data_IF_933860620774
#
_entry.id   IF_933860620774
#
_cell.length_a   1.000
_cell.length_b   1.000
_cell.length_c   1.000
_cell.angle_alpha   90.00
_cell.angle_beta   90.00
_cell.angle_gamma   90.00
#
_symmetry.space_group_name_H-M   'P 1'
#
loop_
_entity.id
_entity.type
_entity.pdbx_description
1 polymer ?
#
# COMPACT_ATOMS: atom_id res chain seq x y z
N UNK A 1 -47.24 31.34 74.16
CA UNK A 1 -46.12 29.82 73.85
C UNK A 1 -46.32 29.56 72.10
N UNK A 2 -44.98 30.26 71.57
CA UNK A 2 -44.69 30.59 69.93
C UNK A 2 -44.27 29.05 69.95
N UNK A 3 -44.76 28.00 68.95
CA UNK A 3 -44.40 27.16 68.87
C UNK A 3 -43.43 27.39 67.05
N UNK A 4 -42.03 27.44 66.99
CA UNK A 4 -41.70 27.98 64.88
C UNK A 4 -41.14 27.11 64.83
N UNK A 5 -42.36 26.31 63.66
CA UNK A 5 -41.82 25.22 62.58
C UNK A 5 -40.63 25.70 61.56
N UNK A 6 -39.73 25.01 61.64
CA UNK A 6 -38.33 24.99 60.95
C UNK A 6 -39.07 23.87 59.62
N UNK A 7 -39.29 24.20 58.03
CA UNK A 7 -38.75 23.68 57.48
C UNK A 7 -37.76 23.33 56.88
N UNK A 8 -37.58 22.27 56.65
CA UNK A 8 -36.35 22.31 56.07
C UNK A 8 -36.16 22.10 54.78
N UNK A 9 -35.48 22.83 53.74
CA UNK A 9 -35.50 23.06 52.36
C UNK A 9 -34.77 22.04 51.52
N UNK A 10 -35.71 20.39 51.31
CA UNK A 10 -34.39 19.53 50.97
C UNK A 10 -35.22 19.72 49.12
N UNK A 11 -34.22 20.14 48.55
CA UNK A 11 -34.37 20.28 46.80
C UNK A 11 -33.19 21.19 46.19
N UNK A 12 -32.18 20.16 45.72
CA UNK A 12 -31.55 21.05 44.66
C UNK A 12 -30.50 19.86 44.11
N UNK A 13 -30.00 18.84 44.69
CA UNK A 13 -28.73 18.01 44.25
C UNK A 13 -29.18 17.03 43.15
N UNK A 14 -30.54 16.70 43.05
CA UNK A 14 -30.92 15.45 41.57
C UNK A 14 -30.56 16.24 40.68
N UNK A 15 -31.29 17.02 40.59
CA UNK A 15 -31.50 17.88 38.93
C UNK A 15 -29.98 18.20 38.70
N UNK A 16 -29.01 18.63 39.30
CA UNK A 16 -27.40 19.10 38.85
C UNK A 16 -27.02 18.01 38.53
N UNK A 17 -27.47 16.36 38.86
CA UNK A 17 -26.55 14.96 38.07
C UNK A 17 -27.00 15.14 36.97
N UNK A 18 -28.40 15.58 36.76
CA UNK A 18 -28.79 14.43 35.69
C UNK A 18 -28.43 15.76 34.42
N UNK A 19 -28.24 16.73 34.67
CA UNK A 19 -27.90 17.64 33.95
C UNK A 19 -25.99 17.08 33.54
N UNK A 20 -25.10 16.89 34.26
CA UNK A 20 -24.18 16.49 33.88
C UNK A 20 -24.23 15.12 33.20
N UNK A 21 -24.65 14.19 34.07
CA UNK A 21 -24.44 12.62 32.55
C UNK A 21 -25.19 13.02 31.75
N UNK A 22 -26.01 14.11 31.38
CA UNK A 22 -26.29 13.96 29.72
C UNK A 22 -24.91 14.87 29.15
N UNK A 23 -24.77 15.69 29.57
CA UNK A 23 -23.14 16.62 28.77
C UNK A 23 -22.20 15.44 28.87
N UNK A 24 -22.16 14.35 29.81
CA UNK A 24 -20.93 13.45 29.31
C UNK A 24 -21.26 12.52 28.36
N UNK A 25 -22.66 12.18 28.71
CA UNK A 25 -23.30 11.14 27.50
C UNK A 25 -23.12 11.77 25.90
N UNK A 26 -23.06 13.35 26.03
CA UNK A 26 -23.37 14.25 24.81
C UNK A 26 -21.83 13.70 24.04
N UNK A 27 -20.98 14.39 24.86
CA UNK A 27 -19.74 14.46 24.40
C UNK A 27 -19.04 12.72 24.21
N UNK A 28 -19.32 11.99 24.73
CA UNK A 28 -18.66 10.57 24.73
C UNK A 28 -19.11 10.36 23.15
N UNK A 29 -20.43 10.58 23.21
CA UNK A 29 -21.07 10.18 21.56
C UNK A 29 -20.53 11.37 20.47
N UNK A 30 -20.90 12.50 20.73
CA UNK A 30 -19.50 13.14 19.92
C UNK A 30 -18.27 12.79 19.54
N UNK A 31 -17.37 12.21 20.35
CA UNK A 31 -15.95 11.89 20.49
C UNK A 31 -15.90 10.22 19.36
N UNK A 32 -16.92 9.71 19.88
CA UNK A 32 -16.74 8.45 19.13
C UNK A 32 -17.89 8.75 17.62
N UNK A 33 -17.84 9.65 17.31
CA UNK A 33 -18.95 10.38 16.02
C UNK A 33 -17.58 10.24 15.26
N UNK A 34 -16.92 11.46 15.96
CA UNK A 34 -15.93 11.66 15.36
C UNK A 34 -15.13 10.42 14.98
N UNK A 35 -14.70 9.36 16.04
CA UNK A 35 -13.56 8.51 15.95
C UNK A 35 -14.07 7.31 14.56
N UNK A 36 -15.47 7.35 14.21
CA UNK A 36 -15.98 6.65 13.66
C UNK A 36 -16.00 6.97 11.96
N UNK A 37 -16.10 8.94 12.01
CA UNK A 37 -15.47 8.99 10.98
C UNK A 37 -14.14 9.05 10.70
N UNK A 38 -13.75 9.76 11.21
CA UNK A 38 -12.07 8.86 11.18
C UNK A 38 -11.78 8.00 10.62
N UNK A 39 -12.42 6.83 10.98
CA UNK A 39 -12.11 5.62 10.79
C UNK A 39 -12.85 5.04 9.62
N UNK A 40 -13.94 6.00 9.42
CA UNK A 40 -14.98 5.92 7.82
C UNK A 40 -13.86 6.65 6.27
N UNK A 41 -13.15 7.79 7.14
CA UNK A 41 -12.27 8.60 6.12
C UNK A 41 -11.39 7.51 5.46
N UNK A 42 -10.18 7.49 6.85
CA UNK A 42 -9.03 5.98 6.59
C UNK A 42 -9.27 4.84 5.83
N UNK A 43 -10.50 4.50 6.07
CA UNK A 43 -11.29 2.85 5.28
C UNK A 43 -11.35 3.23 3.53
N UNK A 44 -11.91 4.66 3.69
CA UNK A 44 -12.50 4.91 2.04
C UNK A 44 -11.06 5.57 1.06
N UNK A 45 -9.85 6.03 2.03
CA UNK A 45 -8.42 6.09 1.34
C UNK A 45 -7.66 4.35 1.32
N UNK A 46 -8.19 3.60 2.21
CA UNK A 46 -7.67 2.02 2.16
C UNK A 46 -8.54 1.51 0.83
N UNK A 47 -9.11 2.01 -0.32
CA UNK A 47 -9.82 1.30 -0.84
C UNK A 47 -9.24 1.42 -1.86
N UNK A 48 -8.83 0.52 -2.16
CA UNK A 48 -7.87 0.47 -4.21
C UNK A 48 -8.84 0.36 -5.07
N UNK A 49 -9.64 -0.11 -5.14
CA UNK A 49 -10.92 0.22 -5.90
C UNK A 49 -11.26 1.62 -6.48
N UNK A 50 -10.79 2.19 -6.60
CA UNK A 50 -10.78 3.44 -7.89
C UNK A 50 -11.17 2.61 -9.03
N UNK A 51 -12.53 3.21 -9.16
CA UNK A 51 -13.06 2.98 -10.67
C UNK A 51 -12.05 3.46 -11.64
N UNK A 52 -11.99 2.49 -12.78
CA UNK A 52 -10.97 3.04 -13.77
C UNK A 52 -11.14 4.22 -14.61
N UNK A 53 -10.46 5.58 -14.54
CA UNK A 53 -11.45 6.62 -15.12
C UNK A 53 -11.27 6.18 -16.64
N UNK A 54 -12.02 7.68 -17.57
CA UNK A 54 -12.40 6.97 -18.70
C UNK A 54 -10.92 7.51 -19.57
N UNK A 55 -10.95 6.62 -20.46
CA UNK A 55 -9.63 7.29 -21.28
C UNK A 55 -9.38 8.40 -21.70
N UNK A 56 -10.40 9.70 -21.73
CA UNK A 56 -10.43 11.00 -21.78
C UNK A 56 -9.63 11.79 -20.92
N UNK A 57 -10.26 11.30 -19.12
CA UNK A 57 -9.57 11.25 -18.27
C UNK A 57 -8.36 10.81 -18.38
N UNK A 58 -7.81 9.83 -18.21
CA UNK A 58 -6.24 9.08 -18.28
C UNK A 58 -5.38 9.67 -19.29
N UNK A 59 -5.93 10.08 -20.11
CA UNK A 59 -5.30 11.40 -21.36
C UNK A 59 -5.00 12.82 -20.71
N UNK A 60 -5.21 13.04 -19.70
CA UNK A 60 -5.14 14.42 -18.72
C UNK A 60 -4.50 13.82 -17.48
N UNK A 61 -4.73 12.91 -17.04
CA UNK A 61 -3.96 12.78 -15.54
C UNK A 61 -2.27 12.14 -15.56
N UNK A 62 -2.46 11.35 -17.27
CA UNK A 62 -1.30 10.46 -17.32
C UNK A 62 0.04 11.20 -17.37
N UNK A 63 1.43 11.03 -17.71
CA UNK A 63 1.99 11.68 -18.55
C UNK A 63 1.86 11.10 -20.26
N UNK A 64 2.89 11.36 -20.96
CA UNK A 64 2.50 10.55 -22.63
C UNK A 64 3.36 9.60 -22.62
N UNK A 65 4.31 9.41 -21.78
CA UNK A 65 5.02 7.90 -21.57
C UNK A 65 4.21 7.00 -20.25
N UNK A 66 3.24 7.57 -19.32
CA UNK A 66 2.55 6.54 -18.46
C UNK A 66 1.43 5.92 -19.74
N UNK A 67 0.89 6.93 -20.47
CA UNK A 67 -0.15 6.64 -21.05
C UNK A 67 0.16 5.51 -22.26
N UNK A 68 1.30 5.92 -22.78
CA UNK A 68 2.19 4.96 -24.11
C UNK A 68 1.85 3.66 -23.22
N UNK A 69 2.40 3.40 -22.13
CA UNK A 69 2.88 2.09 -21.88
C UNK A 69 1.91 1.22 -21.42
N UNK A 70 0.61 2.43 -20.66
CA UNK A 70 -0.36 1.34 -19.93
C UNK A 70 -1.77 1.18 -20.86
N UNK A 71 -1.72 2.19 -21.47
CA UNK A 71 -2.87 2.18 -22.46
C UNK A 71 -2.53 1.45 -24.05
N UNK A 72 -0.99 1.58 -24.41
CA UNK A 72 -0.92 1.47 -25.68
C UNK A 72 0.05 0.79 -26.01
N UNK A 73 0.38 -0.13 -25.04
CA UNK A 73 1.50 -1.37 -24.94
C UNK A 73 2.49 -1.23 -25.06
N UNK A 74 2.86 0.57 -24.62
CA UNK A 74 4.41 0.70 -25.41
C UNK A 74 5.76 0.28 -24.01
N UNK A 75 6.74 0.62 -24.72
CA UNK A 75 8.12 -0.15 -24.06
C UNK A 75 8.67 1.39 -23.46
N UNK A 76 9.16 1.35 -22.30
CA UNK A 76 10.32 2.64 -21.85
C UNK A 76 11.60 2.58 -22.42
N UNK A 77 12.59 3.33 -22.00
CA UNK A 77 13.64 2.82 -22.72
C UNK A 77 14.39 2.46 -21.39
N UNK A 78 15.03 1.52 -21.84
CA UNK A 78 16.15 0.84 -20.56
C UNK A 78 16.92 1.63 -20.09
N UNK A 79 17.51 1.01 -18.62
CA UNK A 79 18.44 2.08 -17.77
C UNK A 79 18.01 3.69 -18.12
N UNK A 80 16.95 4.13 -18.56
CA UNK A 80 16.50 5.64 -18.09
C UNK A 80 14.85 5.75 -17.63
N UNK A 81 14.91 5.03 -17.24
CA UNK A 81 13.60 5.00 -16.02
C UNK A 81 13.44 5.09 -14.56
N UNK A 82 12.39 5.23 -14.19
CA UNK A 82 12.51 5.91 -12.57
C UNK A 82 13.01 4.71 -11.72
N UNK A 83 12.87 3.65 -12.38
CA UNK A 83 12.61 2.61 -10.78
C UNK A 83 13.51 1.17 -11.40
N UNK A 84 14.68 0.97 -12.43
CA UNK A 84 15.35 0.31 -12.61
C UNK A 84 16.23 0.19 -11.38
N UNK A 85 16.91 1.45 -11.30
CA UNK A 85 18.13 0.83 -9.99
C UNK A 85 17.56 1.85 -8.61
N UNK A 86 16.26 1.57 -8.44
CA UNK A 86 15.58 2.16 -6.94
C UNK A 86 15.68 0.84 -6.41
N UNK A 87 16.35 0.93 -5.60
CA UNK A 87 16.62 0.02 -4.17
C UNK A 87 16.23 -0.05 -2.41
N UNK A 88 15.53 1.80 -2.68
CA UNK A 88 14.76 1.78 -1.71
C UNK A 88 13.68 1.36 -1.01
N UNK A 89 13.36 0.87 0.44
CA UNK A 89 12.57 -0.14 0.70
C UNK A 89 11.49 0.21 0.67
N UNK A 90 9.69 -0.32 -0.04
CA UNK A 90 8.54 0.34 -0.23
C UNK A 90 7.83 -1.02 -1.29
N UNK A 91 6.56 -0.50 -1.85
CA UNK A 91 5.75 -1.07 -2.67
C UNK A 91 5.68 -0.14 -3.59
N UNK A 92 5.61 -0.87 -4.67
CA UNK A 92 5.02 -0.58 -6.25
C UNK A 92 3.73 -0.67 -6.22
N UNK A 93 2.58 0.35 -6.68
CA UNK A 93 1.45 0.25 -6.92
C UNK A 93 1.25 0.70 -8.31
N UNK A 94 -0.03 0.36 -8.75
CA UNK A 94 -0.47 0.82 -10.02
C UNK A 94 -0.54 1.79 -10.23
N UNK A 95 -0.33 2.79 -11.14
CA UNK A 95 -0.32 4.28 -11.39
C UNK A 95 -1.45 5.03 -11.74
N UNK A 96 -2.35 3.89 -11.98
CA UNK A 96 -4.15 4.69 -12.51
C UNK A 96 -4.58 4.21 -10.95
N UNK A 97 -5.02 3.10 -10.93
CA UNK A 97 -5.71 2.69 -9.39
C UNK A 97 -4.85 2.58 -7.98
N UNK A 98 -4.10 2.73 -7.94
CA UNK A 98 -2.98 2.29 -6.86
C UNK A 98 -3.31 1.02 -6.10
N UNK A 99 -3.41 -0.17 -6.85
CA UNK A 99 -3.60 -1.21 -6.64
C UNK A 99 -2.18 -2.03 -6.24
N UNK A 100 -1.59 -1.95 -5.20
CA UNK A 100 -0.33 -2.76 -4.83
C UNK A 100 -0.10 -4.08 -5.73
N UNK A 101 1.17 -4.18 -6.84
CA UNK A 101 1.58 -5.10 -7.19
C UNK A 101 2.81 -5.89 -6.80
N UNK A 102 3.82 -4.95 -6.56
CA UNK A 102 5.23 -5.48 -6.37
C UNK A 102 6.00 -5.03 -5.29
N UNK A 103 6.68 -5.74 -4.64
CA UNK A 103 7.80 -5.30 -3.26
C UNK A 103 9.05 -4.89 -3.49
N UNK A 104 9.53 -4.01 -3.09
CA UNK A 104 10.79 -3.67 -2.98
C UNK A 104 11.84 -5.22 -2.50
N UNK A 105 10.91 -6.00 -1.77
CA UNK A 105 11.33 -7.44 -1.02
C UNK A 105 11.68 -8.39 -1.93
N UNK A 106 10.53 -8.45 -3.13
CA UNK A 106 10.86 -9.24 -4.35
C UNK A 106 11.64 -8.46 -5.73
N UNK A 107 12.58 -7.57 -5.70
CA UNK A 107 13.05 -6.70 -6.56
C UNK A 107 14.29 -7.17 -6.49
N UNK A 108 15.08 -7.35 -8.48
CA UNK A 108 16.57 -8.03 -7.91
C UNK A 108 16.74 -7.07 -9.26
N UNK A 109 18.31 -7.28 -9.25
CA UNK A 109 18.80 -6.04 -10.40
C UNK A 109 18.77 -7.60 -11.65
N UNK A 110 18.10 -7.34 -12.63
CA UNK A 110 17.89 -8.45 -13.47
C UNK A 110 19.41 -7.80 -14.51
N UNK A 111 19.61 -6.87 -15.00
CA UNK A 111 20.93 -5.84 -15.66
C UNK A 111 20.06 -5.68 -17.25
N UNK A 112 18.66 -5.67 -16.89
CA UNK A 112 17.81 -5.60 -18.44
C UNK A 112 17.61 -3.82 -18.48
N UNK A 113 17.79 -3.51 -17.51
CA UNK A 113 17.64 -2.46 -17.48
C UNK A 113 16.49 -1.64 -17.20
N UNK A 114 15.51 -2.57 -16.59
CA UNK A 114 13.68 -2.72 -16.39
C UNK A 114 13.90 -3.02 -14.52
N UNK A 115 12.83 -2.19 -14.05
CA UNK A 115 12.34 -2.99 -12.93
C UNK A 115 12.53 -4.61 -12.86
N UNK A 116 12.62 -5.62 -12.22
CA UNK A 116 12.40 -6.68 -12.33
C UNK A 116 12.13 -7.55 -10.86
N UNK A 117 11.09 -8.35 -10.61
CA UNK A 117 10.67 -8.61 -9.41
C UNK A 117 10.30 -10.31 -9.60
N UNK A 118 10.54 -10.93 -8.53
CA UNK A 118 10.39 -12.54 -8.38
C UNK A 118 9.04 -12.97 -8.12
N UNK A 119 8.19 -12.12 -7.87
CA UNK A 119 6.84 -12.48 -7.89
C UNK A 119 5.93 -10.88 -7.36
N UNK A 120 4.63 -10.67 -7.64
CA UNK A 120 3.47 -9.63 -6.81
C UNK A 120 3.25 -9.87 -5.62
N UNK A 121 3.06 -8.95 -5.11
CA UNK A 121 2.44 -8.89 -3.43
C UNK A 121 1.73 -9.64 -3.22
N UNK A 122 0.31 -10.04 -4.63
CA UNK A 122 -0.76 -10.79 -4.55
C UNK A 122 -0.55 -11.06 -6.02
N UNK A 123 -0.78 -12.34 -6.52
CA UNK A 123 -0.78 -12.87 -7.37
C UNK A 123 -2.81 -12.36 -8.66
N UNK A 124 -3.58 -12.23 -7.30
CA UNK A 124 -4.85 -11.69 -8.11
C UNK A 124 -4.76 -10.46 -8.30
N UNK A 125 -3.47 -9.70 -8.43
CA UNK A 125 -3.83 -8.10 -8.83
C UNK A 125 -3.24 -7.99 -9.76
N UNK A 126 -2.59 -9.18 -10.68
CA UNK A 126 -1.99 -8.66 -11.69
C UNK A 126 -2.98 -9.92 -12.80
N UNK A 127 -2.71 -9.94 -13.98
CA UNK A 127 -3.49 -10.82 -15.23
C UNK A 127 -2.21 -11.10 -16.20
N UNK A 128 -1.95 -12.76 -16.28
CA UNK A 128 -1.19 -12.81 -17.31
C UNK A 128 -2.22 -13.17 -18.58
N UNK A 129 -1.56 -13.06 -20.25
CA UNK A 129 -1.85 -12.81 -21.48
C UNK A 129 -1.03 -12.99 -22.28
N UNK A 130 -1.08 -14.15 -23.18
CA UNK A 130 -0.13 -14.42 -24.37
C UNK A 130 -0.45 -13.39 -25.23
N UNK A 131 1.03 -12.81 -25.50
CA UNK A 131 1.49 -12.07 -26.42
C UNK A 131 1.96 -12.48 -27.12
N UNK A 132 1.79 -12.43 -28.77
CA UNK A 132 2.45 -12.75 -30.28
C UNK A 132 2.75 -11.76 -31.04
N UNK A 133 2.96 -10.72 -30.64
CA UNK A 133 3.08 -9.23 -31.64
C UNK A 133 4.99 -9.69 -31.67
N UNK A 134 5.01 -8.87 -32.83
CA UNK A 134 6.43 -8.95 -33.39
C UNK A 134 7.02 -10.39 -33.66
N UNK A 135 6.32 -11.39 -33.87
CA UNK A 135 6.82 -12.78 -34.14
C UNK A 135 7.81 -13.69 -32.32
N UNK A 136 7.25 -12.68 -31.62
CA UNK A 136 7.74 -13.32 -30.46
C UNK A 136 6.21 -14.15 -29.73
N UNK A 137 6.90 -14.91 -28.65
CA UNK A 137 5.84 -15.33 -27.69
C UNK A 137 6.41 -15.32 -26.41
N UNK A 138 5.47 -14.39 -25.78
CA UNK A 138 5.60 -13.83 -24.38
C UNK A 138 4.72 -13.87 -23.60
N UNK A 139 4.54 -13.62 -22.26
CA UNK A 139 3.56 -13.77 -21.76
C UNK A 139 3.35 -11.98 -20.46
N UNK A 140 2.45 -11.61 -21.32
CA UNK A 140 2.12 -10.51 -20.83
C UNK A 140 1.50 -9.97 -19.95
N UNK A 141 2.09 -9.27 -18.74
CA UNK A 141 1.60 -8.94 -16.99
C UNK A 141 0.53 -7.45 -17.42
N UNK A 142 -0.52 -7.63 -16.80
CA UNK A 142 -1.19 -6.34 -16.85
C UNK A 142 -2.32 -6.23 -15.66
N UNK A 143 -2.13 -4.95 -14.95
CA UNK A 143 -2.97 -4.59 -13.66
C UNK A 143 -4.26 -5.51 -13.69
N UNK A 144 -4.57 -6.02 -13.08
CA UNK A 144 -5.95 -6.65 -12.91
C UNK A 144 -6.96 -5.71 -13.21
N UNK A 145 -7.07 -4.58 -12.43
CA UNK A 145 -8.50 -4.15 -11.40
C UNK A 145 -7.87 -2.96 -13.17
N UNK A 146 -6.68 -2.78 -13.42
CA UNK A 146 -6.99 -1.17 -14.56
C UNK A 146 -6.89 -1.59 -15.73
N UNK A 147 -6.29 -3.24 -15.94
CA UNK A 147 -6.27 -3.29 -17.51
C UNK A 147 -4.86 -2.53 -18.67
N UNK A 148 -4.38 -2.17 -17.41
CA UNK A 148 -2.99 -1.64 -17.65
C UNK A 148 -1.82 -2.92 -17.78
N UNK A 149 -1.13 -2.10 -19.27
CA UNK A 149 -0.05 -2.76 -19.40
C UNK A 149 1.46 -2.60 -18.44
N UNK A 150 2.05 -3.41 -18.00
CA UNK A 150 2.86 -3.57 -17.11
C UNK A 150 4.17 -4.02 -17.27
N UNK A 151 3.90 -4.82 -18.32
CA UNK A 151 5.21 -5.36 -18.93
C UNK A 151 5.43 -7.08 -19.39
N UNK A 152 6.38 -7.86 -18.87
CA UNK A 152 5.93 -9.14 -19.41
C UNK A 152 6.55 -9.88 -18.07
N UNK A 153 6.30 -11.56 -18.38
CA UNK A 153 6.79 -11.88 -17.26
C UNK A 153 7.68 -13.07 -18.13
N UNK A 154 8.82 -13.93 -17.70
CA UNK A 154 9.73 -14.57 -18.17
C UNK A 154 10.24 -16.08 -17.08
N UNK A 155 10.95 -16.98 -17.27
CA UNK A 155 11.08 -17.84 -17.20
C UNK A 155 12.82 -18.00 -16.41
N UNK A 156 13.29 -17.08 -16.65
CA UNK A 156 15.00 -16.56 -16.72
C UNK A 156 15.12 -15.83 -14.89
N UNK A 157 14.15 -15.63 -14.02
CA UNK A 157 14.69 -15.15 -12.76
C UNK A 157 14.83 -15.91 -12.06
N UNK A 158 15.40 -15.08 -10.65
CA UNK A 158 16.52 -16.70 -9.50
C UNK A 158 15.29 -17.38 -8.73
N UNK A 159 15.97 -18.19 -8.27
CA UNK A 159 15.14 -18.86 -7.50
C UNK A 159 14.32 -18.27 -5.95
N UNK A 160 13.53 -18.85 -5.45
CA UNK A 160 12.57 -19.86 -5.44
C UNK A 160 11.64 -20.08 -6.83
N UNK A 161 11.23 -19.12 -7.16
CA UNK A 161 10.13 -19.08 -8.46
C UNK A 161 10.63 -18.92 -10.03
N UNK A 162 12.06 -18.95 -10.05
CA UNK A 162 12.62 -19.05 -11.42
C UNK A 162 12.09 -18.03 -12.52
N UNK A 163 10.92 -16.91 -11.71
CA UNK A 163 9.76 -15.90 -12.75
C UNK A 163 11.20 -14.64 -12.59
N UNK A 164 10.75 -13.90 -13.34
CA UNK A 164 11.05 -12.31 -13.89
C UNK A 164 9.84 -11.34 -13.99
N UNK A 165 9.42 -10.81 -13.53
CA UNK A 165 8.10 -9.38 -13.99
C UNK A 165 8.94 -8.77 -14.12
N UNK A 166 9.31 -8.08 -15.75
CA UNK A 166 10.02 -7.28 -15.81
C UNK A 166 9.47 -5.82 -16.82
N UNK A 167 9.24 -5.05 -15.70
CA UNK A 167 8.03 -4.13 -15.80
C UNK A 167 8.61 -2.76 -15.85
N UNK A 168 7.45 -2.44 -16.43
CA UNK A 168 7.95 -0.54 -16.97
C UNK A 168 7.52 0.21 -15.77
N UNK A 169 8.44 0.79 -15.74
CA UNK A 169 8.74 2.31 -13.77
C UNK A 169 7.27 2.83 -14.55
N UNK A 170 7.02 3.51 -15.75
CA UNK A 170 5.87 4.23 -16.05
C UNK A 170 4.43 3.62 -15.85
N UNK A 171 4.50 2.25 -15.34
CA UNK A 171 2.99 1.61 -15.32
C UNK A 171 2.76 1.76 -13.67
N UNK A 172 3.90 2.46 -12.83
CA UNK A 172 3.79 1.88 -11.38
C UNK A 172 4.42 3.41 -11.00
N UNK A 173 3.65 3.60 -9.39
CA UNK A 173 3.66 4.38 -8.66
C UNK A 173 4.88 4.07 -7.35
N UNK A 174 6.18 4.14 -7.30
CA UNK A 174 6.74 3.85 -5.97
C UNK A 174 6.20 4.60 -4.55
N UNK A 175 5.94 3.59 -3.44
CA UNK A 175 5.61 4.19 -2.34
C UNK A 175 6.81 4.01 -0.93
N UNK A 176 7.29 4.45 -0.55
CA UNK A 176 8.32 4.37 0.43
C UNK A 176 7.58 3.69 1.71
N UNK A 177 8.47 2.70 2.43
CA UNK A 177 7.92 2.37 3.38
C UNK A 177 7.53 3.49 4.80
N UNK A 178 8.22 4.10 5.27
CA UNK A 178 8.21 5.56 5.72
C UNK A 178 6.94 5.98 5.35
N UNK A 179 6.15 6.17 4.06
CA UNK A 179 5.30 6.89 3.70
C UNK A 179 3.61 5.81 3.76
N UNK A 180 4.11 4.76 3.60
CA UNK A 180 2.47 3.66 3.46
C UNK A 180 1.60 3.64 4.26
N UNK A 181 1.72 4.10 5.65
CA UNK A 181 0.70 4.56 6.57
C UNK A 181 0.04 5.77 6.24
N UNK A 182 1.04 7.10 5.74
CA UNK A 182 0.21 8.38 5.37
C UNK A 182 -0.23 7.86 4.03
N UNK A 183 -0.06 6.93 3.20
CA UNK A 183 -0.82 7.24 1.55
C UNK A 183 -1.61 5.99 1.65
N UNK A 184 -2.42 5.00 2.93
CA UNK A 184 -3.08 4.68 3.07
C UNK A 184 -2.73 2.91 2.63
N UNK A 185 -1.33 2.30 2.86
CA UNK A 185 -1.16 1.47 2.52
C UNK A 185 -0.50 1.04 4.22
N UNK A 186 -0.57 1.20 5.08
CA UNK A 186 -0.06 0.90 6.61
C UNK A 186 0.16 -0.90 6.50
N UNK A 187 -1.30 -1.25 6.17
CA UNK A 187 -1.11 -3.17 6.22
C UNK A 187 -0.18 -3.71 5.64
N UNK A 188 0.86 -3.41 4.50
CA UNK A 188 1.91 -3.68 4.19
C UNK A 188 3.34 -3.43 4.54
N UNK A 189 3.24 -2.72 5.92
CA UNK A 189 4.42 -2.70 6.91
C UNK A 189 4.98 -3.80 7.52
N UNK A 190 3.65 -4.76 7.73
CA UNK A 190 3.82 -6.12 8.33
C UNK A 190 5.45 -6.55 7.29
N UNK A 191 4.72 -6.78 5.71
CA UNK A 191 6.08 -7.47 4.99
C UNK A 191 7.70 -6.87 5.44
N UNK A 192 7.93 -5.63 6.18
CA UNK A 192 8.85 -5.06 5.89
C UNK A 192 9.58 -5.27 7.22
N UNK A 193 8.77 -5.53 8.46
CA UNK A 193 8.91 -5.60 10.27
C UNK A 193 9.28 -7.33 10.15
N UNK A 194 9.13 -8.27 9.43
CA UNK A 194 9.58 -9.31 9.23
C UNK A 194 10.83 -9.55 8.74
N UNK A 195 11.58 -8.54 8.07
CA UNK A 195 12.94 -8.92 7.75
C UNK A 195 13.98 -8.16 8.68
N UNK A 196 13.59 -6.78 9.59
CA UNK A 196 13.95 -6.78 10.48
C UNK A 196 14.78 -7.52 11.88
N UNK A 197 13.56 -8.40 11.71
CA UNK A 197 13.44 -9.14 13.03
C UNK A 197 14.57 -10.64 12.27
N UNK A 198 14.09 -11.26 11.71
CA UNK A 198 15.64 -11.67 10.60
C UNK A 198 16.99 -11.49 10.80
N UNK A 199 17.27 -10.09 10.47
CA UNK A 199 19.06 -9.84 10.00
C UNK A 199 18.66 -9.71 11.57
N UNK A 200 18.41 -8.99 12.47
CA UNK A 200 18.93 -8.80 13.84
C UNK A 200 18.76 -10.38 14.59
N UNK A 201 18.39 -11.29 14.34
CA UNK A 201 18.36 -12.58 14.91
C UNK A 201 19.62 -13.34 14.32
N UNK A 202 19.83 -13.42 13.00
CA UNK A 202 21.36 -13.63 12.42
C UNK A 202 22.64 -13.30 12.79
N UNK A 203 22.47 -11.67 12.91
CA UNK A 203 23.63 -10.83 13.80
C UNK A 203 23.80 -11.19 14.94
N UNK A 204 22.99 -11.59 15.78
CA UNK A 204 23.29 -12.30 17.38
C UNK A 204 23.94 -13.64 16.85
N UNK A 205 23.48 -14.69 15.91
CA UNK A 205 23.90 -15.97 16.45
C UNK A 205 25.17 -15.74 15.48
N UNK A 206 25.95 -14.75 14.66
CA UNK A 206 27.03 -15.12 14.15
C UNK A 206 27.88 -14.36 14.93
N UNK A 207 27.13 -13.19 15.58
CA UNK A 207 28.42 -12.88 17.24
C UNK A 207 28.67 -13.79 17.66
N UNK A 208 27.75 -14.86 18.45
CA UNK A 208 27.85 -15.48 19.57
C UNK A 208 28.89 -16.48 18.76
N UNK A 209 28.59 -17.28 17.34
CA UNK A 209 29.82 -17.89 16.85
C UNK A 209 31.44 -17.29 17.06
N UNK A 210 31.73 -15.97 16.95
CA UNK A 210 32.99 -15.43 16.63
C UNK A 210 33.36 -15.25 18.12
N UNK A 211 32.25 -15.35 18.94
CA UNK A 211 32.80 -15.44 20.61
C UNK A 211 33.43 -16.20 20.91
N UNK A 212 33.16 -17.72 20.31
CA UNK A 212 32.86 -19.08 21.33
C UNK A 212 34.80 -19.44 20.31
N UNK A 213 34.94 -18.78 19.56
CA UNK A 213 36.29 -19.29 18.96
C UNK A 213 37.26 -18.44 19.04
N UNK A 214 37.50 -17.69 19.95
CA UNK A 214 39.06 -17.05 21.26
C UNK A 214 38.89 -17.49 22.51
#
# INVERSE_FOLDING_TARGET
>A
MNSTLLTHKQGSHKTLWIGLVGAIVVIIGSILFSYAQGQKKEAEKMNPTKEVPSDAELRKQLTKDQYKVTRECGTETPFHNAYWDNHKPGIYVDIITGVPLFSSLDKFDSGTGWPSFTKPIKSENVKEKRDSTYGMERTEVRGKTSDSHLGHVFDDGPAPTGQRFCVNSAALKFIPVEKLKEEGYGQYLSLFQSQQSGQQQQQQQDGEAKSQNH
#
